data_IF_045809972780
#
_entry.id   IF_045809972780
#
_cell.length_a   1.000
_cell.length_b   1.000
_cell.length_c   1.000
_cell.angle_alpha   90.00
_cell.angle_beta   90.00
_cell.angle_gamma   90.00
#
_symmetry.space_group_name_H-M   'P 1'
#
loop_
_entity.id
_entity.type
_entity.pdbx_description
1 polymer ?
#
# COMPACT_ATOMS: atom_id res chain seq x y z
N UNK A 1 -10.06 -12.71 12.57
CA UNK A 1 -9.12 -11.91 12.65
C UNK A 1 -9.19 -10.81 11.80
N UNK A 2 -8.20 -10.13 12.02
CA UNK A 2 -7.92 -8.57 11.26
C UNK A 2 -8.52 -8.47 9.83
N UNK A 3 -9.06 -7.16 9.61
CA UNK A 3 -10.01 -7.09 8.08
C UNK A 3 -9.76 -5.43 7.64
N UNK A 4 -9.20 -5.83 6.18
CA UNK A 4 -8.63 -4.90 5.96
C UNK A 4 -9.43 -3.89 5.02
N UNK A 5 -10.73 -4.39 5.29
CA UNK A 5 -12.10 -3.35 4.67
C UNK A 5 -12.07 -2.04 5.60
N UNK A 6 -12.11 -2.25 7.05
CA UNK A 6 -11.70 -1.64 8.15
C UNK A 6 -10.56 -0.36 7.82
N UNK A 7 -9.69 -0.93 7.23
CA UNK A 7 -8.40 0.10 7.54
C UNK A 7 -8.55 0.83 6.09
N UNK A 8 -9.39 1.13 4.90
CA UNK A 8 -9.81 1.30 3.64
C UNK A 8 -9.92 2.74 3.85
N UNK A 9 -11.47 3.03 4.85
CA UNK A 9 -11.63 4.23 5.21
C UNK A 9 -10.73 5.44 5.41
N UNK A 10 -9.99 5.05 6.22
CA UNK A 10 -8.68 6.08 7.21
C UNK A 10 -7.86 6.11 5.98
N UNK A 11 -7.59 5.64 5.34
CA UNK A 11 -6.27 5.55 4.01
C UNK A 11 -6.69 6.40 3.38
N UNK A 12 -7.84 5.98 2.51
CA UNK A 12 -8.76 7.36 2.03
C UNK A 12 -9.31 7.94 2.07
N UNK A 13 -9.43 8.67 3.52
CA UNK A 13 -9.06 10.00 4.35
C UNK A 13 -7.98 11.05 3.84
N UNK A 14 -6.41 10.22 4.01
CA UNK A 14 -5.32 10.91 3.53
C UNK A 14 -5.03 10.95 2.60
N UNK A 15 -5.55 10.02 1.38
CA UNK A 15 -5.25 10.03 0.11
C UNK A 15 -5.63 11.10 -0.93
N UNK A 16 -5.39 12.42 -1.61
CA UNK A 16 -5.52 13.06 -2.54
C UNK A 16 -5.82 12.70 -3.59
N UNK A 17 -5.60 13.31 -4.64
CA UNK A 17 -6.04 13.14 -6.46
C UNK A 17 -4.50 12.73 -6.75
N UNK A 18 -4.43 12.39 -8.16
CA UNK A 18 -3.57 12.49 -8.84
C UNK A 18 -2.44 13.39 -8.62
N UNK A 19 -1.10 13.04 -8.63
CA UNK A 19 0.09 13.76 -8.51
C UNK A 19 1.50 12.93 -9.04
N UNK A 20 1.99 14.03 -10.06
CA UNK A 20 2.84 13.17 -10.99
C UNK A 20 3.93 14.66 -11.20
N UNK A 21 4.74 14.74 -9.54
CA UNK A 21 6.42 15.86 -9.72
C UNK A 21 7.65 15.13 -10.65
N UNK A 22 8.11 15.71 -11.57
CA UNK A 22 8.58 15.51 -12.13
C UNK A 22 10.31 14.98 -10.84
N UNK A 23 10.66 15.74 -10.00
CA UNK A 23 11.40 15.53 -8.87
C UNK A 23 10.77 14.03 -8.27
N UNK A 24 9.82 13.37 -8.28
CA UNK A 24 8.78 12.03 -7.27
C UNK A 24 9.71 11.06 -8.14
N UNK A 25 10.60 10.40 -7.22
CA UNK A 25 11.75 9.44 -7.79
C UNK A 25 10.37 8.06 -8.04
N UNK A 26 9.42 7.92 -7.03
CA UNK A 26 8.19 7.27 -7.70
C UNK A 26 7.22 7.45 -8.90
N UNK A 27 7.38 8.41 -9.31
CA UNK A 27 7.12 8.85 -10.28
C UNK A 27 5.12 8.92 -10.24
N UNK A 28 4.29 9.18 -11.13
CA UNK A 28 2.94 9.41 -11.43
C UNK A 28 2.17 8.16 -10.18
N UNK A 29 1.31 9.29 -9.01
CA UNK A 29 0.75 9.00 -8.60
C UNK A 29 -0.57 9.20 -7.99
N UNK A 30 -1.79 8.24 -7.96
CA UNK A 30 -3.20 8.27 -7.88
C UNK A 30 -3.67 7.58 -6.80
N UNK A 31 -4.12 8.49 -6.00
CA UNK A 31 -4.90 8.30 -4.30
C UNK A 31 -3.75 7.05 -3.57
N UNK A 32 -2.30 7.49 -3.76
CA UNK A 32 -1.57 6.97 -3.29
C UNK A 32 -0.89 5.69 -3.82
N UNK A 33 -1.17 5.57 -5.23
CA UNK A 33 -0.92 3.90 -5.51
C UNK A 33 0.07 4.86 -6.83
N UNK A 34 1.37 4.11 -6.41
CA UNK A 34 2.55 4.59 -8.06
C UNK A 34 2.02 3.95 -8.74
N UNK A 35 2.68 4.67 -10.18
CA UNK A 35 2.36 4.11 -11.48
C UNK A 35 3.83 2.42 -11.29
N UNK A 36 4.45 2.84 -10.77
CA UNK A 36 5.46 1.52 -10.53
C UNK A 36 4.44 0.27 -9.35
N UNK A 37 3.57 0.21 -8.42
CA UNK A 37 3.16 -0.02 -7.50
C UNK A 37 1.72 -1.02 -9.19
N UNK A 38 1.15 -0.18 -9.45
CA UNK A 38 0.11 -0.28 -10.05
C UNK A 38 0.62 -1.28 -11.75
N UNK A 39 1.58 -1.16 -11.98
CA UNK A 39 2.13 -2.21 -12.90
C UNK A 39 2.48 -3.18 -12.45
N UNK A 40 3.32 -3.43 -11.39
CA UNK A 40 3.23 -5.10 -10.39
C UNK A 40 1.99 -5.72 -10.78
N UNK A 41 1.03 -4.93 -10.65
CA UNK A 41 -0.61 -5.76 -10.30
C UNK A 41 -1.26 -5.92 -12.02
N UNK A 42 -1.24 -4.74 -12.30
CA UNK A 42 -2.24 -5.04 -13.82
C UNK A 42 -1.00 -5.15 -14.72
N UNK A 43 0.44 -5.08 -14.86
CA UNK A 43 0.91 -5.44 -15.76
C UNK A 43 2.19 -4.47 -16.45
N UNK A 44 3.08 -4.48 -17.03
CA UNK A 44 3.97 -3.42 -17.55
C UNK A 44 3.80 -2.37 -18.08
N UNK A 45 3.09 -2.67 -19.23
CA UNK A 45 2.47 -1.79 -19.62
C UNK A 45 1.57 -0.96 -20.00
N UNK A 46 0.84 -0.71 -18.03
CA UNK A 46 -0.21 -0.17 -18.08
C UNK A 46 0.66 1.49 -17.97
N UNK A 47 -0.25 2.73 -17.97
CA UNK A 47 0.34 3.97 -18.29
C UNK A 47 -0.32 4.71 -17.26
N UNK A 48 0.06 6.42 -17.50
CA UNK A 48 -0.21 7.05 -16.45
C UNK A 48 -1.46 7.51 -16.54
N UNK A 49 -1.97 7.32 -17.77
CA UNK A 49 -3.50 7.39 -17.97
C UNK A 49 -4.56 6.18 -17.90
N UNK A 50 -4.31 5.25 -17.61
CA UNK A 50 -4.76 4.43 -17.22
C UNK A 50 -4.77 4.43 -15.46
N UNK A 51 -3.44 4.82 -14.98
CA UNK A 51 -3.47 5.14 -13.64
C UNK A 51 -4.48 6.18 -13.12
N UNK A 52 -4.97 7.25 -13.87
CA UNK A 52 -5.88 8.12 -13.78
C UNK A 52 -7.08 7.82 -13.43
N UNK A 53 -7.36 7.07 -14.63
CA UNK A 53 -8.98 6.06 -14.82
C UNK A 53 -8.68 5.02 -13.54
N UNK A 54 -8.39 4.92 -12.61
CA UNK A 54 -7.84 4.09 -11.68
C UNK A 54 -9.44 3.72 -10.56
N UNK A 55 -9.88 2.70 -10.84
CA UNK A 55 -11.23 2.08 -10.76
C UNK A 55 -10.88 2.06 -9.03
N UNK A 56 -11.96 1.95 -8.15
CA UNK A 56 -12.45 1.75 -6.81
C UNK A 56 -11.89 0.24 -6.61
N UNK A 57 -12.69 -0.56 -7.48
CA UNK A 57 -11.77 -1.82 -7.33
C UNK A 57 -10.69 -2.13 -7.83
N UNK A 58 -10.19 -1.85 -8.37
CA UNK A 58 -8.35 -1.80 -8.74
C UNK A 58 -7.87 -1.27 -7.77
N UNK A 59 -8.17 0.01 -7.18
CA UNK A 59 -7.22 0.49 -6.05
C UNK A 59 -7.72 -0.59 -4.55
N UNK A 60 -9.03 -1.07 -4.53
CA UNK A 60 -8.65 -1.96 -3.32
C UNK A 60 -8.09 -3.41 -3.40
N UNK A 61 -8.27 -3.92 -4.21
CA UNK A 61 -7.17 -5.00 -5.27
C UNK A 61 -5.42 -5.10 -4.85
N UNK A 62 -5.33 -3.58 -5.30
CA UNK A 62 -3.70 -3.03 -5.32
C UNK A 62 -3.16 -3.01 -3.42
N UNK A 63 -4.50 -2.13 -2.99
CA UNK A 63 -4.36 -1.96 -1.91
C UNK A 63 -4.50 -3.07 -0.75
N UNK A 64 -5.28 -4.66 -0.74
CA UNK A 64 -5.06 -5.65 -0.41
C UNK A 64 -3.53 -6.50 -1.09
N UNK A 65 -3.88 -6.48 -2.08
CA UNK A 65 -2.38 -7.53 -2.45
C UNK A 65 -1.27 -7.18 -2.25
N UNK A 66 -1.08 -5.97 -2.29
CA UNK A 66 0.38 -4.99 -2.27
C UNK A 66 0.93 -4.64 -0.69
N UNK A 67 -0.37 -4.40 -0.13
CA UNK A 67 0.04 -3.66 1.33
C UNK A 67 -0.43 -4.91 2.47
N UNK A 68 -1.45 -5.34 2.22
CA UNK A 68 -2.39 -5.99 3.19
C UNK A 68 -1.69 -7.30 3.41
N UNK A 69 -1.70 -8.37 2.21
CA UNK A 69 -1.50 -9.65 1.98
C UNK A 69 0.22 -9.85 1.98
N UNK A 70 1.09 -8.66 1.77
CA UNK A 70 2.45 -8.44 1.85
C UNK A 70 2.53 -8.79 3.08
N UNK A 71 1.75 -8.06 4.42
CA UNK A 71 2.29 -8.19 6.02
C UNK A 71 1.39 -9.35 6.40
N UNK A 72 0.96 -10.19 5.79
CA UNK A 72 0.10 -11.25 6.15
C UNK A 72 -0.85 -10.66 7.44
N UNK A 73 -1.08 -9.56 7.23
CA UNK A 73 -2.25 -9.26 8.32
C UNK A 73 -3.72 -9.31 8.61
N UNK A 74 -4.15 -10.87 7.70
CA UNK A 74 -5.36 -11.73 8.17
C UNK A 74 -4.81 -12.58 8.94
N UNK A 75 -3.52 -12.69 9.48
CA UNK A 75 -2.63 -13.86 10.64
C UNK A 75 -3.06 -12.97 11.84
N UNK A 76 -3.17 -11.68 11.66
CA UNK A 76 -2.70 -10.33 12.92
C UNK A 76 -4.08 -10.77 13.44
N UNK A 77 -4.65 -10.97 14.62
CA UNK A 77 -5.74 -10.96 15.66
C UNK A 77 -6.12 -9.69 16.14
N UNK A 78 -5.18 -8.57 16.01
CA UNK A 78 -5.70 -7.63 16.61
C UNK A 78 -5.46 -6.41 15.30
N UNK A 79 -6.42 -6.06 15.02
CA UNK A 79 -6.74 -4.90 13.95
C UNK A 79 -6.12 -3.82 13.93
N UNK A 80 -6.05 -3.07 15.61
CA UNK A 80 -4.95 -1.92 16.25
C UNK A 80 -3.64 -2.58 15.45
N UNK A 81 -3.34 -3.27 15.79
CA UNK A 81 -1.55 -3.73 15.64
C UNK A 81 -1.83 -3.67 13.87
N UNK A 82 -2.44 -4.01 13.09
CA UNK A 82 -2.89 -4.91 11.51
C UNK A 82 -2.55 -3.32 10.74
N UNK A 83 -3.19 -3.27 11.57
CA UNK A 83 -3.40 -1.12 10.94
C UNK A 83 -2.33 -0.44 11.01
N UNK A 84 -1.97 -0.03 12.11
CA UNK A 84 -0.52 0.29 12.22
C UNK A 84 0.73 -0.07 11.39
N UNK A 85 0.88 -1.56 11.38
CA UNK A 85 1.97 -2.24 10.65
C UNK A 85 1.24 -1.62 8.81
N UNK A 86 -0.07 -1.85 8.07
CA UNK A 86 -0.08 -1.98 7.12
C UNK A 86 0.08 -0.40 6.52
N UNK A 87 -0.34 0.41 7.56
CA UNK A 87 -0.13 1.93 7.10
C UNK A 87 1.36 2.46 7.21
N UNK A 88 2.13 1.47 8.17
CA UNK A 88 3.50 2.01 7.82
C UNK A 88 4.26 1.61 6.70
N UNK A 89 3.79 0.04 6.19
CA UNK A 89 4.04 -0.10 4.76
C UNK A 89 3.67 0.39 3.58
N UNK A 90 2.34 1.28 3.74
CA UNK A 90 1.81 2.50 2.72
C UNK A 90 2.54 3.38 2.60
N UNK A 91 3.09 3.91 4.29
CA UNK A 91 4.11 5.81 3.61
C UNK A 91 5.69 5.14 3.85
N UNK A 92 5.90 3.78 3.70
CA UNK A 92 7.04 3.69 3.83
C UNK A 92 8.33 2.21 2.83
N UNK A 93 6.64 1.40 2.39
CA UNK A 93 7.26 0.38 1.84
C UNK A 93 7.85 -0.60 2.58
N UNK A 94 8.69 -1.23 2.10
CA UNK A 94 9.34 -2.29 2.65
C UNK A 94 10.61 -2.03 4.12
N UNK A 95 10.48 -1.08 4.78
CA UNK A 95 11.19 -0.20 5.45
C UNK A 95 10.01 -0.56 6.34
N UNK A 96 8.64 -0.16 6.46
CA UNK A 96 7.84 -0.48 7.34
C UNK A 96 7.72 -1.78 7.69
N UNK A 97 8.39 -2.86 6.90
CA UNK A 97 8.20 -4.17 7.26
C UNK A 97 9.54 -4.72 8.53
N UNK A 98 10.69 -4.00 7.70
CA UNK A 98 11.81 -4.26 8.28
C UNK A 98 11.37 -3.13 9.94
N UNK A 99 10.97 -2.21 9.73
CA UNK A 99 10.36 -1.43 10.92
C UNK A 99 10.18 -2.31 12.54
N UNK A 100 8.84 -2.98 11.53
CA UNK A 100 8.12 -4.47 12.48
C UNK A 100 8.97 -5.18 12.81
N UNK A 101 10.10 -6.17 12.28
CA UNK A 101 10.75 -6.92 12.29
C UNK A 101 11.71 -6.77 13.58
N UNK A 102 12.35 -5.23 13.63
CA UNK A 102 13.34 -4.86 14.56
C UNK A 102 12.36 -5.04 15.74
N UNK A 103 11.13 -4.37 15.88
CA UNK A 103 10.68 -4.02 16.98
C UNK A 103 10.21 -5.11 17.83
N UNK A 104 10.04 -6.55 17.03
CA UNK A 104 9.87 -7.57 17.58
C UNK A 104 10.88 -8.46 17.77
N UNK A 105 12.46 -7.91 17.75
CA UNK A 105 13.56 -8.97 17.70
C UNK A 105 13.59 -9.94 16.56
N UNK A 106 12.93 -9.85 15.59
CA UNK A 106 13.48 -11.05 14.33
C UNK A 106 14.34 -10.25 13.28
N UNK A 107 15.12 -11.40 12.67
CA UNK A 107 15.73 -10.81 10.83
C UNK A 107 14.59 -9.69 10.20
N UNK A 108 15.92 -8.44 10.28
CA UNK A 108 14.76 -7.62 9.55
C UNK A 108 14.84 -7.48 7.89
N UNK A 109 15.03 -8.61 7.55
CA UNK A 109 14.66 -9.55 5.84
C UNK A 109 13.96 -8.49 5.29
N UNK A 110 12.57 -7.99 5.49
CA UNK A 110 11.24 -7.28 4.75
C UNK A 110 10.85 -8.42 3.80
#
# INVERSE_FOLDING_TARGET
MADYKKLIPFIKKSEGGFVNDPLDRGGATNMGITINTYRTVYGSKKTVEDLKHLTEQEWEHVFKHIFWDRCKADEIKSQGVANNMVDWVWGSGVNGIKGVQRLVGVKADG
#
